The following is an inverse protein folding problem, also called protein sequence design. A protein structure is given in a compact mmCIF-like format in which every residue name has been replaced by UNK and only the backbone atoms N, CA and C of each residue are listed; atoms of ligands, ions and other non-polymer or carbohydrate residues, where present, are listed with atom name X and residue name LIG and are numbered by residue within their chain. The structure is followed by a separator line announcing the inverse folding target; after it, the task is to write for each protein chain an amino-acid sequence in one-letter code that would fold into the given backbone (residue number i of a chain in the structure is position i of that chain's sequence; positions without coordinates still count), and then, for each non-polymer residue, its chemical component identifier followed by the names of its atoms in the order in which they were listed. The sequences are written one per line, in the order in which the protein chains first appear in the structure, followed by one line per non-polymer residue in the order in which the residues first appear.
data_IF_750636273659
#
_entry.id   IF_750636273659
#
_cell.length_a   1.000
_cell.length_b   1.000
_cell.length_c   1.000
_cell.angle_alpha   90.00
_cell.angle_beta   90.00
_cell.angle_gamma   90.00
#
_symmetry.space_group_name_H-M   'P 1'
#
loop_
_entity.id
_entity.type
_entity.pdbx_description
1 polymer ?
#
# COMPACT_ATOMS: atom_id res chain seq x y z
N UNK A 1 20.48 -23.27 -24.57
CA UNK A 1 20.12 -21.84 -24.72
C UNK A 1 18.73 -21.57 -23.58
N UNK A 2 18.46 -21.74 -22.64
CA UNK A 2 17.23 -21.82 -22.17
C UNK A 2 17.58 -20.97 -20.43
N UNK A 3 18.78 -20.40 -20.13
CA UNK A 3 19.19 -19.89 -18.94
C UNK A 3 18.91 -18.01 -18.89
N UNK A 4 18.68 -17.93 -20.29
CA UNK A 4 18.61 -16.29 -20.48
C UNK A 4 17.84 -15.21 -20.24
N UNK A 5 16.61 -16.32 -20.36
CA UNK A 5 15.37 -15.46 -20.31
C UNK A 5 14.81 -15.33 -19.13
N UNK A 6 15.56 -16.19 -17.97
CA UNK A 6 14.42 -15.65 -16.56
C UNK A 6 15.62 -14.24 -16.10
N UNK A 7 16.79 -14.53 -16.69
CA UNK A 7 17.63 -13.14 -15.84
C UNK A 7 17.18 -11.84 -17.02
N UNK A 8 16.17 -11.18 -17.89
CA UNK A 8 16.04 -10.41 -18.28
C UNK A 8 14.68 -9.89 -17.86
N UNK A 9 13.79 -10.58 -16.83
CA UNK A 9 12.82 -10.39 -16.57
C UNK A 9 13.16 -10.14 -15.26
N UNK A 10 14.15 -10.00 -14.09
CA UNK A 10 14.70 -9.87 -12.87
C UNK A 10 15.47 -8.26 -13.26
N UNK A 11 16.23 -8.06 -14.04
CA UNK A 11 17.09 -6.71 -14.94
C UNK A 11 16.28 -5.85 -15.16
N UNK A 12 14.81 -6.02 -15.53
CA UNK A 12 13.99 -5.33 -16.30
C UNK A 12 13.39 -4.28 -14.89
N UNK A 13 12.76 -5.18 -13.80
CA UNK A 13 12.34 -4.70 -12.81
C UNK A 13 12.84 -3.85 -11.57
N UNK A 14 14.41 -4.58 -11.71
CA UNK A 14 15.27 -3.79 -11.09
C UNK A 14 15.85 -2.49 -11.61
N UNK A 15 15.82 -2.05 -12.90
CA UNK A 15 16.24 -1.06 -13.62
C UNK A 15 15.31 0.10 -13.15
N UNK A 16 13.80 0.08 -13.18
CA UNK A 16 12.38 0.66 -12.73
C UNK A 16 12.53 0.93 -11.41
N UNK A 17 13.31 0.37 -10.17
CA UNK A 17 13.58 0.29 -9.00
C UNK A 17 14.44 1.32 -8.62
N UNK A 18 15.38 1.22 -9.38
CA UNK A 18 16.83 2.27 -9.26
C UNK A 18 16.38 3.69 -10.08
N UNK A 19 15.80 3.54 -10.64
CA UNK A 19 15.56 4.99 -11.29
C UNK A 19 14.99 6.10 -10.64
N UNK A 20 13.92 5.03 -9.70
CA UNK A 20 12.96 5.92 -8.78
C UNK A 20 13.56 5.89 -7.40
N UNK A 21 14.71 5.17 -7.14
CA UNK A 21 15.04 5.62 -6.18
C UNK A 21 16.35 6.96 -5.78
N UNK A 22 16.90 6.88 -7.38
CA UNK A 22 17.20 8.38 -7.47
C UNK A 22 16.33 9.15 -7.84
N UNK A 23 15.41 9.08 -8.12
CA UNK A 23 14.24 10.66 -8.40
C UNK A 23 13.97 10.94 -6.86
N UNK A 24 13.71 10.16 -6.42
CA UNK A 24 13.17 10.49 -4.79
C UNK A 24 13.68 11.14 -3.80
N UNK A 25 12.74 12.78 -3.38
CA UNK A 25 13.70 13.08 -2.42
C UNK A 25 13.69 12.74 -0.93
N UNK A 26 12.95 11.60 -0.96
CA UNK A 26 12.79 11.06 0.14
C UNK A 26 13.70 10.08 0.69
N UNK A 27 14.30 9.77 1.52
CA UNK A 27 15.32 8.73 1.66
C UNK A 27 14.96 7.15 2.10
N UNK A 28 15.56 6.87 2.13
CA UNK A 28 14.80 5.04 2.55
C UNK A 28 14.19 4.76 3.82
N UNK A 29 15.35 5.24 4.22
CA UNK A 29 14.72 5.20 6.07
C UNK A 29 13.19 6.29 6.47
N UNK A 30 13.43 7.13 5.96
CA UNK A 30 12.00 7.89 5.71
C UNK A 30 10.83 7.25 5.08
N UNK A 31 11.38 6.46 4.08
CA UNK A 31 10.07 5.62 3.03
C UNK A 31 9.17 4.15 4.44
N UNK A 32 10.53 3.86 5.27
CA UNK A 32 10.28 2.53 5.72
C UNK A 32 9.61 3.12 7.22
N UNK A 33 9.91 4.45 7.98
CA UNK A 33 9.18 4.58 8.84
C UNK A 33 7.94 4.79 8.58
N UNK A 34 7.78 5.88 7.34
CA UNK A 34 6.15 5.76 6.95
C UNK A 34 5.41 4.17 6.28
N UNK A 35 6.03 3.25 6.39
CA UNK A 35 5.72 2.15 6.34
C UNK A 35 5.70 1.52 7.26
N UNK A 36 5.91 1.88 8.62
CA UNK A 36 5.51 1.23 9.98
C UNK A 36 4.58 1.33 10.48
N UNK A 37 3.87 3.11 10.19
CA UNK A 37 3.20 4.03 10.84
C UNK A 37 1.85 3.00 11.20
N UNK A 38 1.09 3.50 11.97
CA UNK A 38 -0.35 3.11 11.96
C UNK A 38 -1.27 3.83 11.20
N UNK A 39 -2.91 3.22 10.33
CA UNK A 39 -3.40 3.92 9.95
C UNK A 39 -3.43 5.53 10.32
N UNK A 40 -4.39 5.78 11.74
CA UNK A 40 -4.33 7.06 11.98
C UNK A 40 -2.68 8.18 12.00
N UNK A 41 -2.13 7.82 12.47
CA UNK A 41 -1.13 8.51 12.45
C UNK A 41 -0.60 8.78 10.98
N UNK A 42 -0.80 7.84 9.63
CA UNK A 42 -0.50 7.82 8.59
C UNK A 42 -1.40 9.16 8.14
N UNK A 43 -2.42 8.66 8.48
CA UNK A 43 -3.70 9.52 8.12
C UNK A 43 -3.67 11.05 7.88
N UNK A 44 -2.83 11.30 9.63
CA UNK A 44 -2.75 12.45 10.62
C UNK A 44 -1.69 13.33 9.39
N UNK A 45 -0.85 12.80 9.29
CA UNK A 45 0.35 13.10 8.80
C UNK A 45 0.23 13.54 7.18
N UNK A 46 -0.72 12.80 7.12
CA UNK A 46 -1.13 13.21 5.15
C UNK A 46 -1.84 14.14 5.66
N UNK A 47 -3.14 14.63 6.04
CA UNK A 47 -3.98 15.88 6.14
C UNK A 47 -3.35 17.23 6.57
N UNK A 48 -2.10 16.51 7.17
CA UNK A 48 -0.54 17.80 7.68
C UNK A 48 -0.11 18.16 6.30
N UNK A 49 0.77 17.19 5.56
CA UNK A 49 0.92 17.19 3.94
C UNK A 49 0.13 17.93 3.04
N UNK A 50 -1.27 17.87 2.95
CA UNK A 50 -1.92 18.81 2.32
C UNK A 50 -2.25 19.70 2.70
N UNK A 51 -2.26 20.34 4.02
CA UNK A 51 -2.43 21.62 4.63
C UNK A 51 -1.04 22.26 4.44
N UNK A 52 0.17 21.66 4.11
CA UNK A 52 1.26 22.27 3.99
C UNK A 52 1.35 23.15 2.65
N UNK A 53 0.71 22.37 1.63
CA UNK A 53 0.58 22.50 0.12
C UNK A 53 0.04 23.43 -0.17
N UNK A 54 -1.32 23.53 0.34
CA UNK A 54 -2.52 24.17 0.35
C UNK A 54 -2.24 25.39 0.85
N UNK A 55 -1.37 25.77 1.75
CA UNK A 55 -1.23 26.96 2.49
C UNK A 55 -0.28 27.99 1.69
N UNK A 56 0.35 27.14 0.78
CA UNK A 56 2.07 27.50 0.02
C UNK A 56 3.03 28.56 0.78
N UNK A 57 3.59 28.95 0.10
CA UNK A 57 4.79 29.59 0.80
C UNK A 57 5.91 29.00 0.56
N UNK A 58 5.83 27.89 0.24
CA UNK A 58 7.02 26.56 0.14
C UNK A 58 7.72 26.64 -1.27
N UNK A 59 9.16 26.47 -1.43
CA UNK A 59 9.75 26.68 -2.87
C UNK A 59 9.76 25.63 -3.63
N UNK A 60 9.46 25.39 -4.66
CA UNK A 60 9.52 24.29 -5.74
C UNK A 60 9.70 23.01 -5.43
N UNK A 61 11.76 23.20 -4.86
CA UNK A 61 11.44 21.43 -4.23
C UNK A 61 10.93 21.45 -2.36
N UNK A 62 11.15 22.15 -2.11
CA UNK A 62 9.87 22.17 -0.44
C UNK A 62 8.90 21.34 -1.07
N UNK A 63 8.11 22.20 -2.14
CA UNK A 63 6.76 21.60 -2.39
C UNK A 63 7.17 20.04 -3.10
N UNK A 64 7.59 19.72 -3.88
CA UNK A 64 7.77 18.81 -4.14
C UNK A 64 7.92 17.44 -3.48
N UNK A 65 9.27 17.71 -2.61
CA UNK A 65 9.47 16.96 -1.21
C UNK A 65 8.04 16.83 -0.31
N UNK A 66 7.02 17.66 -0.28
CA UNK A 66 6.17 17.41 0.66
C UNK A 66 5.36 16.84 -0.26
N UNK A 67 5.32 16.79 -1.14
CA UNK A 67 3.88 15.99 -2.18
C UNK A 67 4.46 14.85 -2.02
N UNK A 68 5.81 13.84 -2.49
CA UNK A 68 6.24 12.76 -2.37
C UNK A 68 6.00 12.06 -1.35
N UNK A 69 5.89 13.05 0.45
CA UNK A 69 5.48 12.85 1.44
C UNK A 69 4.50 12.71 1.82
N UNK A 70 3.20 13.01 1.23
CA UNK A 70 1.89 12.98 0.92
C UNK A 70 1.46 11.74 0.25
N UNK A 71 2.16 11.20 -0.96
CA UNK A 71 1.99 10.21 -1.71
C UNK A 71 2.44 8.82 -1.34
N UNK A 72 3.64 8.58 -0.17
CA UNK A 72 3.94 7.76 0.69
C UNK A 72 3.03 7.16 1.61
N UNK A 73 2.44 8.47 2.18
CA UNK A 73 1.67 8.36 3.48
C UNK A 73 0.15 7.50 3.09
N UNK A 74 -0.42 8.22 2.05
CA UNK A 74 -1.56 8.19 1.21
C UNK A 74 -1.64 6.44 0.72
N UNK A 75 -0.35 5.80 0.32
CA UNK A 75 -0.47 4.44 -0.05
C UNK A 75 -0.01 3.99 0.79
N UNK A 76 0.15 4.34 1.85
CA UNK A 76 0.86 3.50 3.51
C UNK A 76 -0.94 3.44 4.13
N UNK A 77 -1.77 4.45 3.93
CA UNK A 77 -2.87 4.32 4.57
C UNK A 77 -4.28 3.23 3.95
N UNK A 78 -3.86 3.73 2.14
CA UNK A 78 -4.53 2.60 1.49
C UNK A 78 -4.41 1.24 1.31
N UNK A 79 -3.07 0.77 1.77
CA UNK A 79 -2.89 -0.38 1.50
C UNK A 79 -3.58 -1.03 3.27
N UNK A 80 -3.25 -0.32 4.22
CA UNK A 80 -3.79 -0.79 5.09
C UNK A 80 -5.61 -0.95 5.46
N UNK A 81 -6.32 -0.01 4.54
CA UNK A 81 -7.65 -0.29 4.64
C UNK A 81 -7.96 -1.16 3.69
N UNK A 82 -7.07 -1.66 2.29
CA UNK A 82 -6.96 -2.77 1.60
C UNK A 82 -6.68 -4.24 2.52
N UNK A 83 -5.88 -3.99 3.88
CA UNK A 83 -6.01 -5.28 4.12
C UNK A 83 -6.89 -5.71 4.75
N UNK A 84 -7.55 -4.56 5.86
CA UNK A 84 -8.97 -5.01 6.95
C UNK A 84 -10.03 -5.32 5.97
N UNK A 85 -9.70 -4.68 4.51
CA UNK A 85 -11.20 -5.13 3.46
C UNK A 85 -10.76 -6.81 3.03
N UNK A 86 -9.74 -7.03 3.12
CA UNK A 86 -9.16 -8.67 2.30
C UNK A 86 -9.48 -9.38 3.81
N UNK A 87 -9.22 -9.17 5.05
CA UNK A 87 -9.52 -10.23 5.92
C UNK A 87 -11.27 -9.82 6.14
N UNK A 88 -12.30 -9.07 5.84
CA UNK A 88 -13.61 -9.00 5.76
C UNK A 88 -13.96 -9.48 5.29
N UNK A 89 -13.67 -9.83 3.73
CA UNK A 89 -14.02 -10.80 2.53
C UNK A 89 -13.72 -11.87 2.84
N UNK A 90 -12.37 -12.23 3.16
CA UNK A 90 -12.56 -13.62 3.58
C UNK A 90 -12.96 -14.34 4.56
N UNK A 91 -13.40 -13.37 5.90
CA UNK A 91 -14.72 -13.70 6.80
C UNK A 91 -15.64 -13.80 6.52
N UNK A 92 -16.71 -13.42 5.60
CA UNK A 92 -17.92 -13.41 5.17
C UNK A 92 -18.04 -14.74 4.14
N UNK A 93 -16.81 -15.05 3.44
CA UNK A 93 -16.57 -16.29 2.38
C UNK A 93 -16.74 -17.55 3.45
N UNK A 94 -16.28 -17.49 4.47
CA UNK A 94 -15.59 -18.85 5.61
C UNK A 94 -17.09 -18.64 5.92
N UNK A 95 -17.91 -17.97 6.71
CA UNK A 95 -19.41 -18.12 7.13
C UNK A 95 -19.95 -18.60 6.00
N UNK A 96 -20.33 -17.96 4.94
CA UNK A 96 -21.16 -18.64 3.73
C UNK A 96 -20.69 -19.83 3.09
N UNK A 97 -19.71 -20.45 3.72
CA UNK A 97 -19.63 -21.98 3.23
C UNK A 97 -19.45 -22.88 4.29
N UNK A 98 -19.65 -22.04 5.47
CA UNK A 98 -19.83 -22.88 6.55
C UNK A 98 -21.56 -22.84 6.82
N UNK A 99 -22.00 -21.95 6.29
CA UNK A 99 -23.63 -22.08 6.04
C UNK A 99 -24.55 -23.36 4.92
N UNK A 100 -23.87 -23.30 4.01
CA UNK A 100 -24.00 -24.09 3.23
C UNK A 100 -23.62 -25.45 3.31
N UNK A 101 -22.48 -25.70 4.07
CA UNK A 101 -22.27 -26.96 4.66
C UNK A 101 -23.39 -27.50 5.31
N UNK A 102 -23.57 -26.79 6.27
CA UNK A 102 -24.51 -26.96 7.72
C UNK A 102 -26.12 -27.03 7.04
N UNK A 103 -26.31 -26.40 5.70
CA UNK A 103 -28.19 -26.50 5.39
C UNK A 103 -27.58 -27.95 4.39
N UNK A 104 -26.87 -28.93 3.87
CA UNK A 104 -26.51 -29.75 3.36
C UNK A 104 -26.68 -30.85 4.00
N UNK A 105 -26.11 -30.56 5.36
CA UNK A 105 -26.32 -32.10 6.19
C UNK A 105 -27.96 -32.18 6.61
N UNK A 106 -28.20 -30.85 7.26
CA UNK A 106 -29.96 -30.82 7.48
C UNK A 106 -30.61 -31.79 6.49
N UNK A 107 -30.70 -31.78 5.68
CA UNK A 107 -31.12 -32.39 3.94
C UNK A 107 -31.02 -33.55 4.31
N UNK A 108 -29.97 -34.39 4.75
CA UNK A 108 -29.90 -35.79 4.64
C UNK A 108 -29.97 -36.52 6.03
N UNK A 109 -30.60 -35.87 7.08
CA UNK A 109 -31.30 -36.08 8.38
C UNK A 109 -32.89 -36.36 8.09
N UNK A 110 -33.31 -35.97 6.84
CA UNK A 110 -34.94 -36.00 6.71
C UNK A 110 -35.33 -36.88 5.55
#
# INVERSE_FOLDING_TARGET
MSEKVTKKAEEVAAESNESAEFASTLTKEERAAIEAMPYEEAREKLVQAVQALEAGGLTLDQSMRQWEIGEALAKRAQGLLATVRAKLDAAQAEQSATAATAGTQSNLES
#
